data_IF_781278421852
#
_entry.id   IF_781278421852
#
_cell.length_a   1.000
_cell.length_b   1.000
_cell.length_c   1.000
_cell.angle_alpha   90.00
_cell.angle_beta   90.00
_cell.angle_gamma   90.00
#
_symmetry.space_group_name_H-M   'P 1'
#
loop_
_entity.id
_entity.type
_entity.pdbx_description
1 polymer ?
#
# COMPACT_ATOMS: atom_id res chain seq x y z
N UNK A 1 -7.92 45.95 -17.55
CA UNK A 1 -7.97 44.56 -17.57
C UNK A 1 -7.71 43.66 -16.62
N UNK A 2 -8.92 43.12 -16.08
CA UNK A 2 -8.64 41.87 -14.68
C UNK A 2 -7.33 40.80 -15.60
N UNK A 3 -6.05 40.65 -14.50
CA UNK A 3 -5.98 39.53 -14.80
C UNK A 3 -6.43 38.55 -14.66
N UNK A 4 -6.18 37.07 -15.34
CA UNK A 4 -7.22 35.85 -15.15
C UNK A 4 -6.16 35.42 -14.05
N UNK A 5 -6.89 35.25 -13.05
CA UNK A 5 -7.11 34.57 -11.81
C UNK A 5 -6.78 33.05 -12.30
N UNK A 6 -5.13 32.21 -12.71
CA UNK A 6 -5.12 30.79 -12.82
C UNK A 6 -5.73 30.40 -12.22
N UNK A 7 -7.55 29.75 -12.29
CA UNK A 7 -8.22 28.86 -11.82
C UNK A 7 -7.40 27.45 -11.11
N UNK A 8 -7.17 27.43 -9.91
CA UNK A 8 -6.41 26.05 -9.09
C UNK A 8 -7.32 25.20 -10.32
N UNK A 9 -6.61 24.06 -10.39
CA UNK A 9 -6.93 23.23 -11.25
C UNK A 9 -7.67 21.83 -10.83
N UNK A 10 -9.28 21.63 -10.77
CA UNK A 10 -10.14 20.87 -10.34
C UNK A 10 -8.96 19.74 -9.54
N UNK A 11 -9.21 19.04 -8.32
CA UNK A 11 -8.79 18.05 -7.94
C UNK A 11 -10.00 16.85 -8.27
N UNK A 12 -9.28 15.13 -8.06
CA UNK A 12 -10.20 14.60 -8.23
C UNK A 12 -11.68 14.86 -7.28
N UNK A 13 -11.54 15.12 -5.88
CA UNK A 13 -12.58 15.42 -5.04
C UNK A 13 -13.52 16.31 -5.50
N UNK A 14 -13.14 17.62 -6.11
CA UNK A 14 -14.21 18.26 -6.93
C UNK A 14 -14.60 18.00 -8.21
N UNK A 15 -14.74 17.08 -8.56
CA UNK A 15 -14.91 15.75 -9.85
C UNK A 15 -15.77 15.07 -9.17
N UNK A 16 -15.97 14.74 -8.27
CA UNK A 16 -16.98 13.78 -7.24
C UNK A 16 -16.21 12.17 -7.13
N UNK A 17 -14.96 12.09 -7.32
CA UNK A 17 -13.94 10.69 -7.43
C UNK A 17 -13.85 10.69 -6.29
N UNK A 18 -13.53 9.52 -5.84
CA UNK A 18 -13.43 8.72 -4.45
C UNK A 18 -12.48 7.73 -4.43
N UNK A 19 -11.42 7.34 -3.55
CA UNK A 19 -10.53 5.93 -3.15
C UNK A 19 -11.80 4.75 -3.28
N UNK A 20 -11.64 3.42 -4.12
CA UNK A 20 -12.74 2.79 -3.54
C UNK A 20 -11.57 2.05 -2.56
N UNK A 21 -12.60 1.10 -1.64
CA UNK A 21 -11.72 0.19 -1.09
C UNK A 21 -11.04 -0.92 -1.42
N UNK A 22 -10.27 -1.72 -1.16
CA UNK A 22 -9.31 -2.74 -1.60
C UNK A 22 -10.60 -4.26 -1.85
N UNK A 23 -11.28 -4.74 -1.18
CA UNK A 23 -12.38 -6.00 -1.74
C UNK A 23 -13.23 -5.61 -2.46
N UNK A 24 -13.49 -4.64 -3.16
CA UNK A 24 -14.60 -4.21 -4.05
C UNK A 24 -13.34 -4.87 -5.39
N UNK A 25 -14.54 -5.03 -6.38
CA UNK A 25 -13.94 -5.82 -8.10
C UNK A 25 -12.78 -5.21 -8.49
N UNK A 26 -12.19 -5.65 -8.89
CA UNK A 26 -10.75 -5.62 -9.83
C UNK A 26 -10.87 -6.00 -11.22
N UNK A 27 -10.45 -4.65 -11.58
CA UNK A 27 -10.02 -4.99 -13.24
C UNK A 27 -9.02 -5.66 -13.59
N UNK A 28 -7.77 -5.33 -12.56
CA UNK A 28 -6.58 -6.24 -11.67
C UNK A 28 -6.06 -5.64 -10.95
N UNK A 29 -4.60 -6.83 -10.75
CA UNK A 29 -3.38 -6.21 -9.97
C UNK A 29 -2.03 -5.85 -10.62
N UNK A 30 -1.80 -4.59 -9.90
CA UNK A 30 -0.86 -4.57 -10.29
C UNK A 30 0.76 -5.12 -9.42
N UNK A 31 1.99 -5.68 -10.09
CA UNK A 31 2.81 -5.78 -9.77
C UNK A 31 4.25 -5.76 -10.24
N UNK A 32 5.45 -5.42 -10.03
CA UNK A 32 7.02 -5.34 -10.55
C UNK A 32 7.49 -6.47 -10.63
N UNK A 33 8.24 -7.12 -11.25
CA UNK A 33 8.77 -8.09 -11.00
C UNK A 33 9.84 -8.12 -10.66
N UNK A 34 10.16 -8.73 -9.23
CA UNK A 34 12.07 -8.60 -8.50
C UNK A 34 13.17 -8.65 -9.27
N UNK A 35 13.93 -7.65 -9.15
CA UNK A 35 15.09 -7.33 -9.95
C UNK A 35 16.22 -6.99 -9.43
N UNK A 36 16.00 -6.42 -8.36
CA UNK A 36 16.83 -5.65 -7.03
C UNK A 36 17.82 -6.40 -6.18
N UNK A 37 18.49 -7.17 -6.49
CA UNK A 37 19.14 -8.44 -5.19
C UNK A 37 19.66 -7.76 -3.90
N UNK A 38 19.68 -5.93 -3.89
CA UNK A 38 19.88 -5.70 -2.74
C UNK A 38 18.88 -5.55 -1.99
N UNK A 39 17.21 -5.52 -2.34
CA UNK A 39 16.28 -5.91 -1.61
C UNK A 39 16.12 -7.09 -0.65
N UNK A 40 16.74 -8.46 -1.39
CA UNK A 40 16.94 -9.45 -0.36
C UNK A 40 18.28 -10.08 -0.97
N UNK A 41 19.33 -9.58 0.03
CA UNK A 41 20.83 -9.48 0.01
C UNK A 41 21.12 -11.41 0.90
N UNK A 42 21.64 -12.23 -0.30
CA UNK A 42 21.98 -13.38 -0.04
C UNK A 42 20.50 -14.46 -0.03
N UNK A 43 19.41 -13.90 -0.74
CA UNK A 43 18.34 -14.59 -0.68
C UNK A 43 17.71 -14.28 -1.45
N UNK A 44 17.95 -13.41 -2.98
CA UNK A 44 17.13 -13.14 -3.86
C UNK A 44 16.66 -14.35 -5.26
N UNK A 45 17.52 -15.40 -5.39
CA UNK A 45 17.01 -16.46 -5.81
C UNK A 45 15.66 -17.02 -5.57
N UNK A 46 15.16 -17.58 -4.44
CA UNK A 46 13.90 -17.77 -4.15
C UNK A 46 12.52 -16.83 -4.39
N UNK A 47 13.25 -15.59 -4.42
CA UNK A 47 12.08 -14.31 -4.32
C UNK A 47 11.31 -14.35 -5.89
N UNK A 48 11.53 -15.27 -6.66
CA UNK A 48 11.19 -14.66 -7.90
C UNK A 48 9.57 -15.80 -7.94
N UNK A 49 10.14 -17.11 -6.93
CA UNK A 49 9.39 -18.28 -7.07
C UNK A 49 7.63 -17.64 -6.18
N UNK A 50 8.52 -17.08 -5.36
CA UNK A 50 6.97 -16.55 -4.25
C UNK A 50 5.98 -15.37 -4.78
N UNK A 51 7.05 -14.51 -5.76
CA UNK A 51 6.12 -13.86 -6.59
C UNK A 51 5.10 -14.41 -7.99
N UNK A 52 5.72 -15.57 -7.95
CA UNK A 52 5.57 -17.02 -9.23
C UNK A 52 3.70 -16.75 -7.79
N UNK A 53 3.83 -17.62 -7.36
CA UNK A 53 3.16 -18.14 -6.64
C UNK A 53 2.21 -17.28 -6.12
N UNK A 54 2.10 -16.13 -5.75
CA UNK A 54 1.34 -14.92 -5.78
C UNK A 54 0.47 -14.40 -6.67
N UNK A 55 1.37 -14.52 -7.80
CA UNK A 55 0.62 -14.52 -9.28
C UNK A 55 -0.32 -15.09 -9.57
N UNK A 56 -0.28 -16.11 -9.20
CA UNK A 56 -0.99 -17.48 -9.79
C UNK A 56 -2.17 -17.63 -8.96
N UNK A 57 -2.34 -17.37 -7.69
CA UNK A 57 -3.64 -17.40 -7.29
C UNK A 57 -4.23 -16.00 -7.15
N UNK A 58 -3.32 -14.74 -7.55
CA UNK A 58 -4.36 -13.59 -8.14
C UNK A 58 -5.04 -13.88 -9.53
N UNK A 59 -4.15 -14.53 -10.56
CA UNK A 59 -4.65 -14.44 -11.36
C UNK A 59 -5.66 -15.50 -11.97
N UNK A 60 -6.37 -16.16 -11.13
CA UNK A 60 -7.35 -16.90 -10.74
C UNK A 60 -8.42 -15.70 -11.58
N UNK A 61 -8.70 -14.78 -10.41
CA UNK A 61 -9.76 -14.21 -10.35
C UNK A 61 -9.85 -12.72 -11.42
N UNK A 62 -8.43 -12.02 -11.44
CA UNK A 62 -8.33 -10.83 -12.37
C UNK A 62 -7.18 -10.97 -13.28
N UNK A 63 -6.70 -9.79 -13.99
CA UNK A 63 -5.93 -9.82 -14.58
C UNK A 63 -4.61 -9.40 -13.61
N UNK A 64 -3.22 -9.60 -13.79
CA UNK A 64 -1.94 -9.77 -13.34
C UNK A 64 -1.53 -8.71 -14.79
N UNK A 65 -0.41 -6.97 -14.04
CA UNK A 65 0.11 -6.31 -14.78
C UNK A 65 1.04 -6.30 -14.15
N UNK A 66 1.70 -6.82 -14.65
CA UNK A 66 3.02 -7.69 -14.72
C UNK A 66 4.55 -6.75 -15.16
N UNK A 67 5.28 -5.58 -14.30
CA UNK A 67 6.18 -4.50 -14.78
C UNK A 67 7.23 -5.17 -14.87
N UNK A 68 7.60 -5.42 -15.95
CA UNK A 68 9.13 -5.49 -16.47
C UNK A 68 10.16 -4.50 -16.87
N UNK A 69 11.24 -4.73 -16.61
CA UNK A 69 12.54 -3.73 -16.93
C UNK A 69 12.52 -4.08 -18.69
N UNK A 70 12.88 -5.20 -18.59
CA UNK A 70 13.16 -5.88 -20.33
C UNK A 70 12.42 -6.84 -20.36
N UNK A 71 13.37 -7.35 -21.89
CA UNK A 71 13.01 -8.41 -22.57
C UNK A 71 13.30 -9.55 -21.70
N UNK A 72 14.72 -9.93 -20.96
CA UNK A 72 15.26 -11.29 -20.63
C UNK A 72 14.57 -11.17 -19.07
N UNK A 73 13.95 -10.02 -18.08
CA UNK A 73 12.99 -9.94 -17.36
C UNK A 73 11.87 -11.23 -17.77
N UNK A 74 11.13 -10.60 -18.96
CA UNK A 74 9.72 -11.06 -19.45
C UNK A 74 9.93 -12.58 -19.98
N UNK A 75 11.18 -13.04 -19.93
CA UNK A 75 11.62 -14.11 -20.13
C UNK A 75 11.19 -15.27 -18.75
N UNK A 76 12.05 -14.51 -18.33
CA UNK A 76 12.99 -15.33 -16.73
C UNK A 76 11.17 -15.44 -16.15
N UNK A 77 10.12 -14.35 -15.57
CA UNK A 77 9.24 -14.37 -15.39
C UNK A 77 8.33 -15.31 -16.03
N UNK A 78 8.48 -15.33 -17.09
CA UNK A 78 7.10 -16.37 -18.10
C UNK A 78 7.58 -17.93 -17.65
N UNK A 79 9.28 -17.76 -17.83
CA UNK A 79 9.32 -19.34 -17.13
C UNK A 79 8.79 -19.67 -15.59
N UNK A 80 9.29 -18.73 -15.02
CA UNK A 80 8.93 -19.26 -13.69
C UNK A 80 7.27 -19.44 -13.49
N UNK A 81 6.23 -18.26 -14.02
CA UNK A 81 5.07 -18.60 -14.33
C UNK A 81 4.43 -19.71 -14.40
N UNK A 82 4.69 -19.88 -15.79
CA UNK A 82 4.41 -21.46 -16.32
C UNK A 82 5.10 -22.60 -15.37
N UNK A 83 6.14 -22.57 -14.41
CA UNK A 83 6.97 -23.36 -13.84
C UNK A 83 5.57 -23.67 -12.59
N UNK A 84 5.39 -22.76 -12.27
CA UNK A 84 4.40 -22.58 -10.79
C UNK A 84 2.94 -22.94 -11.54
N UNK A 85 2.65 -22.87 -12.88
CA UNK A 85 0.88 -23.42 -12.89
C UNK A 85 0.19 -22.01 -13.15
N UNK A 86 1.09 -20.92 -13.33
CA UNK A 86 -0.26 -19.65 -13.67
C UNK A 86 -0.72 -19.75 -14.90
N UNK A 87 -1.95 -18.61 -15.40
CA UNK A 87 -2.55 -18.76 -16.62
C UNK A 87 -1.89 -17.57 -16.93
N UNK A 88 -0.73 -17.91 -18.09
CA UNK A 88 -0.43 -16.68 -19.02
C UNK A 88 -0.85 -15.95 -19.70
N UNK A 89 -2.54 -16.06 -19.58
CA UNK A 89 -3.53 -15.70 -20.70
C UNK A 89 -3.58 -14.45 -20.15
N UNK A 90 -3.88 -14.64 -18.74
CA UNK A 90 -4.32 -13.17 -17.55
C UNK A 90 -2.87 -12.94 -17.11
N UNK A 91 -1.95 -12.75 -17.55
CA UNK A 91 -0.52 -11.61 -17.36
C UNK A 91 -0.67 -10.91 -18.53
N UNK A 92 -0.69 -9.77 -18.21
CA UNK A 92 -0.16 -8.18 -19.09
C UNK A 92 1.17 -8.08 -18.82
N UNK A 93 2.30 -8.06 -19.25
CA UNK A 93 3.36 -7.42 -19.03
C UNK A 93 3.61 -6.09 -19.88
N UNK A 94 3.76 -5.25 -19.19
CA UNK A 94 4.31 -3.73 -18.85
C UNK A 94 5.69 -3.64 -18.77
N UNK A 95 6.06 -2.74 -19.91
CA UNK A 95 7.72 -2.74 -19.79
C UNK A 95 7.45 -1.22 -19.56
N UNK A 96 8.29 -1.17 -18.26
CA UNK A 96 8.61 0.27 -17.66
C UNK A 96 9.87 -0.26 -16.61
N UNK A 97 10.97 0.72 -16.73
CA UNK A 97 12.07 0.57 -15.74
C UNK A 97 12.10 0.64 -14.25
N UNK A 98 12.53 0.15 -13.60
CA UNK A 98 12.41 1.02 -12.16
C UNK A 98 13.44 0.29 -11.51
N UNK A 99 13.49 0.62 -10.38
CA UNK A 99 14.76 0.62 -9.65
C UNK A 99 14.27 -0.63 -8.24
N UNK A 100 13.26 -0.51 -7.90
CA UNK A 100 12.76 -1.99 -7.22
C UNK A 100 11.24 -2.16 -7.28
N UNK A 101 10.57 -3.12 -6.48
CA UNK A 101 9.75 -4.08 -6.86
C UNK A 101 8.39 -3.92 -6.14
N UNK A 102 8.27 -2.54 -5.39
CA UNK A 102 7.84 -2.64 -4.17
C UNK A 102 6.13 -1.78 -4.69
N UNK A 103 5.53 -2.35 -5.80
CA UNK A 103 4.67 -2.07 -6.67
C UNK A 103 3.21 -1.12 -5.79
N UNK A 104 2.92 -1.19 -4.57
CA UNK A 104 1.94 -0.94 -3.61
C UNK A 104 2.60 0.74 -3.29
N UNK A 105 4.10 1.21 -2.64
CA UNK A 105 3.86 2.72 -2.72
C UNK A 105 4.25 2.94 -4.52
N UNK A 106 4.69 2.47 -5.15
CA UNK A 106 5.03 3.41 -6.37
C UNK A 106 4.39 2.86 -7.64
N UNK A 107 3.28 1.96 -7.53
CA UNK A 107 2.38 1.94 -8.33
C UNK A 107 0.54 3.46 -8.40
N UNK A 108 -0.20 3.08 -9.33
CA UNK A 108 -1.14 3.76 -9.78
C UNK A 108 -1.99 3.71 -8.53
N UNK A 109 -2.50 5.00 -8.03
CA UNK A 109 -3.53 4.78 -6.50
C UNK A 109 -4.58 5.30 -7.52
N UNK A 110 -5.73 4.41 -7.72
CA UNK A 110 -6.95 4.72 -8.25
C UNK A 110 -7.87 5.33 -7.92
N UNK A 111 -8.97 6.27 -8.42
CA UNK A 111 -10.15 6.57 -7.77
C UNK A 111 -11.23 6.50 -8.88
N UNK A 112 -12.59 6.45 -8.18
CA UNK A 112 -13.52 6.03 -9.31
C UNK A 112 -15.04 7.00 -8.80
N UNK A 113 -15.71 7.63 -10.19
CA UNK A 113 -16.93 8.27 -10.30
C UNK A 113 -17.37 7.55 -10.84
N UNK A 114 -18.47 7.00 -10.32
CA UNK A 114 -19.84 5.91 -10.73
C UNK A 114 -18.73 4.91 -11.73
N UNK A 115 -18.74 4.61 -13.37
CA UNK A 115 -18.05 3.89 -14.01
C UNK A 115 -16.78 4.71 -14.42
N UNK A 116 -16.34 5.65 -14.44
CA UNK A 116 -15.19 6.11 -15.19
C UNK A 116 -14.26 5.65 -13.46
N UNK A 117 -13.02 5.27 -13.76
CA UNK A 117 -11.55 5.58 -13.00
C UNK A 117 -10.80 6.29 -13.41
N UNK A 118 -10.03 6.65 -12.78
CA UNK A 118 -8.62 8.03 -12.86
C UNK A 118 -7.64 7.19 -12.14
N UNK A 119 -6.67 7.87 -12.15
CA UNK A 119 -5.29 7.68 -11.25
C UNK A 119 -4.40 9.10 -10.95
N UNK A 120 -4.59 8.77 -9.79
CA UNK A 120 -4.06 10.11 -8.88
C UNK A 120 -2.15 9.46 -8.35
N UNK A 121 -1.20 10.21 -9.44
CA UNK A 121 -0.38 10.36 -9.07
C UNK A 121 0.72 11.30 -7.43
N UNK A 122 0.96 10.37 -6.46
CA UNK A 122 1.28 10.79 -5.59
C UNK A 122 2.80 10.49 -6.10
N UNK A 123 3.93 11.65 -5.25
CA UNK A 123 5.15 11.38 -5.73
C UNK A 123 5.83 10.70 -5.34
N UNK A 124 6.37 9.62 -5.30
CA UNK A 124 7.42 8.93 -4.66
C UNK A 124 8.47 9.22 -4.09
N UNK A 125 9.46 9.37 -3.13
CA UNK A 125 11.04 9.59 -3.07
C UNK A 125 11.83 8.46 -2.19
N UNK A 126 11.54 7.43 -2.44
CA UNK A 126 11.96 6.23 -1.90
C UNK A 126 12.17 6.08 -0.13
N UNK A 127 10.46 6.40 0.02
CA UNK A 127 10.61 6.66 1.95
C UNK A 127 11.24 7.32 2.58
N UNK A 128 11.25 8.39 1.66
CA UNK A 128 12.81 9.49 2.65
C UNK A 128 13.34 9.18 2.77
N UNK A 129 14.33 8.32 2.05
CA UNK A 129 15.31 7.41 2.90
C UNK A 129 16.18 7.02 1.83
N UNK A 130 15.49 6.22 0.49
CA UNK A 130 16.68 5.69 -0.43
C UNK A 130 16.95 6.86 -1.84
N UNK A 131 18.13 6.47 -2.19
CA UNK A 131 18.20 7.97 -3.47
C UNK A 131 17.71 7.13 -4.69
N UNK A 132 17.40 5.74 -5.03
CA UNK A 132 17.51 4.65 -6.11
C UNK A 132 15.78 4.88 -6.32
N UNK A 133 14.83 5.84 -6.51
CA UNK A 133 13.64 6.04 -6.96
C UNK A 133 13.03 6.43 -8.23
N UNK A 134 13.80 7.49 -8.88
CA UNK A 134 12.99 8.30 -9.92
C UNK A 134 12.77 7.68 -10.96
N UNK A 135 12.60 6.40 -10.69
CA UNK A 135 12.31 5.90 -12.37
C UNK A 135 10.46 4.67 -11.77
N UNK A 136 10.62 4.73 -10.21
CA UNK A 136 9.04 4.10 -9.83
C UNK A 136 8.51 5.41 -9.80
N UNK A 137 8.68 6.59 -9.41
CA UNK A 137 7.60 7.08 -9.27
C UNK A 137 7.34 8.02 -11.12
N UNK A 138 7.29 6.84 -11.77
CA UNK A 138 6.78 7.29 -13.74
C UNK A 138 5.70 5.92 -13.50
N UNK A 139 6.06 5.02 -12.88
CA UNK A 139 4.97 4.26 -12.92
C UNK A 139 3.17 4.56 -13.06
N UNK A 140 2.45 5.51 -12.15
CA UNK A 140 1.79 5.97 -12.65
C UNK A 140 1.66 6.69 -13.84
N UNK A 141 2.41 6.94 -14.14
CA UNK A 141 2.25 7.91 -15.37
C UNK A 141 1.75 6.43 -16.81
N UNK A 142 2.80 5.64 -16.89
CA UNK A 142 3.25 4.64 -17.45
C UNK A 142 1.74 3.99 -17.65
N UNK A 143 1.23 3.77 -16.17
CA UNK A 143 -0.15 3.34 -16.29
C UNK A 143 -1.32 4.14 -16.67
N UNK A 144 -1.18 5.34 -16.56
CA UNK A 144 -2.23 5.82 -17.16
C UNK A 144 -2.31 6.09 -18.71
N UNK A 145 -1.01 6.11 -19.06
CA UNK A 145 -0.97 5.78 -20.12
C UNK A 145 -1.39 4.77 -20.94
N UNK A 146 -1.04 3.34 -20.60
CA UNK A 146 -1.52 1.97 -20.88
C UNK A 146 -3.13 1.60 -21.12
N UNK A 147 -3.71 2.27 -19.92
CA UNK A 147 -4.93 2.30 -19.82
C UNK A 147 -5.69 3.51 -20.18
N UNK A 148 -5.16 4.64 -20.95
CA UNK A 148 -6.25 5.74 -22.00
C UNK A 148 -6.78 6.55 -20.24
N UNK A 149 -6.32 6.11 -19.01
CA UNK A 149 -6.95 6.77 -17.74
C UNK A 149 -6.53 8.64 -17.72
N UNK A 150 -7.81 9.16 -17.37
CA UNK A 150 -6.91 10.80 -16.67
C UNK A 150 -6.02 10.48 -15.36
N UNK A 151 -5.32 11.20 -15.51
CA UNK A 151 -3.89 11.57 -14.50
C UNK A 151 -4.10 12.74 -13.41
N UNK A 152 -4.27 12.73 -12.57
CA UNK A 152 -3.87 13.70 -11.61
C UNK A 152 -2.93 13.48 -10.84
N UNK A 153 -1.91 15.28 -11.20
CA UNK A 153 -0.79 15.03 -10.10
C UNK A 153 -1.04 15.57 -8.75
N UNK A 154 -0.71 14.94 -7.69
CA UNK A 154 -0.73 15.01 -6.44
C UNK A 154 0.52 16.40 -6.05
N UNK A 155 -0.54 17.65 -5.61
CA UNK A 155 0.19 18.87 -5.30
C UNK A 155 -0.33 19.61 -4.10
N UNK A 156 0.81 19.83 -3.36
CA UNK A 156 0.06 20.96 -1.96
C UNK A 156 0.67 22.20 -2.15
N UNK A 157 0.39 23.37 -1.78
CA UNK A 157 0.51 24.67 -1.88
C UNK A 157 1.12 24.67 -0.31
N UNK A 158 2.63 24.91 -0.10
CA UNK A 158 3.35 25.19 0.97
C UNK A 158 3.08 27.03 1.05
N UNK A 159 2.95 27.52 2.68
CA UNK A 159 3.00 28.48 3.22
C UNK A 159 4.69 29.07 2.61
N UNK A 160 4.74 30.43 1.71
CA UNK A 160 5.86 30.51 1.32
C UNK A 160 6.18 31.47 2.72
N UNK A 161 7.87 31.65 3.14
CA UNK A 161 8.37 32.10 4.28
C UNK A 161 8.24 33.61 4.10
N UNK A 162 8.29 34.40 2.30
CA UNK A 162 8.17 35.66 2.67
C UNK A 162 7.01 36.49 2.14
N UNK A 163 7.35 37.69 2.62
CA UNK A 163 5.55 38.49 2.82
C UNK A 163 5.04 38.74 1.33
N UNK A 164 5.90 38.30 0.45
CA UNK A 164 5.35 39.04 -0.91
C UNK A 164 5.39 37.74 -2.19
N UNK A 165 5.82 36.42 -1.45
CA UNK A 165 5.53 35.22 -2.27
C UNK A 165 4.37 34.32 -2.43
N UNK A 166 3.31 34.31 -3.39
CA UNK A 166 2.87 33.11 -3.66
C UNK A 166 3.06 31.89 -3.56
N UNK A 167 2.52 31.38 -3.13
CA UNK A 167 2.69 29.58 -2.41
C UNK A 167 3.20 28.92 -3.37
N UNK A 168 4.78 28.40 -2.69
CA UNK A 168 4.98 27.73 -3.48
C UNK A 168 4.10 25.99 -3.71
N UNK A 169 4.31 25.87 -5.04
CA UNK A 169 3.60 24.46 -4.85
C UNK A 169 4.25 23.29 -4.95
N UNK A 170 4.35 22.07 -4.55
CA UNK A 170 5.10 21.21 -4.44
C UNK A 170 4.69 19.95 -4.69
N UNK A 171 5.47 18.72 -5.10
CA UNK A 171 4.75 17.23 -4.95
C UNK A 171 4.09 16.77 -3.66
N UNK A 172 3.59 16.06 -3.92
CA UNK A 172 2.57 15.76 -2.54
C UNK A 172 3.32 14.50 -2.76
N UNK A 173 3.99 13.51 -1.58
CA UNK A 173 4.44 12.18 -1.65
C UNK A 173 3.19 11.66 -0.38
N UNK A 174 3.05 10.47 -0.87
CA UNK A 174 1.90 9.28 -0.57
C UNK A 174 2.59 8.00 -0.66
N UNK A 175 2.56 6.79 -0.07
CA UNK A 175 2.83 5.67 -0.35
C UNK A 175 1.46 4.63 -0.45
N UNK A 176 1.13 3.74 -0.90
CA UNK A 176 0.07 3.05 -1.23
C UNK A 176 0.06 2.34 0.33
N UNK A 177 1.24 2.11 1.04
CA UNK A 177 0.99 1.05 2.29
C UNK A 177 1.06 2.13 3.30
N UNK A 178 1.24 3.49 3.69
CA UNK A 178 0.76 3.85 3.97
C UNK A 178 -0.57 4.90 4.41
N UNK A 179 -1.55 3.99 3.67
CA UNK A 179 -3.15 4.51 3.78
C UNK A 179 -4.00 3.06 3.86
N UNK A 180 -5.04 3.19 5.01
CA UNK A 180 -5.69 2.38 4.46
C UNK A 180 -7.21 2.70 4.44
N UNK A 181 -8.37 2.27 3.58
CA UNK A 181 -9.49 3.46 3.04
C UNK A 181 -10.26 1.97 3.73
N UNK A 182 -11.85 2.39 3.41
CA UNK A 182 -12.93 1.58 3.64
C UNK A 182 -14.14 1.55 2.82
N UNK A 183 -13.41 2.75 1.44
CA UNK A 183 -14.52 3.12 0.87
C UNK A 183 -15.66 3.98 0.74
N UNK A 184 -15.75 3.84 1.93
CA UNK A 184 -16.89 4.86 1.73
C UNK A 184 -16.78 6.34 2.73
N UNK A 185 -15.05 6.81 3.01
CA UNK A 185 -14.76 8.18 3.00
C UNK A 185 -13.82 7.71 4.35
N UNK A 186 -13.84 6.49 5.35
CA UNK A 186 -12.56 6.95 6.28
C UNK A 186 -11.70 6.40 5.75
N UNK A 187 -10.57 7.18 6.27
CA UNK A 187 -8.83 6.77 6.01
C UNK A 187 -8.54 6.46 6.78
N UNK A 188 -7.29 5.64 7.45
CA UNK A 188 -6.25 5.41 8.42
C UNK A 188 -5.15 5.20 8.03
N UNK A 189 -4.18 6.05 9.00
CA UNK A 189 -3.09 6.08 8.40
C UNK A 189 -2.07 6.17 10.27
N UNK A 190 -1.26 6.71 9.84
CA UNK A 190 0.01 6.61 11.19
C UNK A 190 0.56 7.66 11.45
N UNK A 191 1.03 8.55 12.72
CA UNK A 191 1.11 9.82 13.12
C UNK A 191 3.05 9.19 12.33
N UNK A 192 3.75 8.47 12.98
CA UNK A 192 4.71 7.73 12.44
C UNK A 192 5.58 7.89 10.99
N UNK A 193 4.39 7.59 9.49
CA UNK A 193 4.70 7.81 8.53
C UNK A 193 4.57 9.08 8.38
N UNK A 194 3.50 9.82 8.37
CA UNK A 194 3.58 11.43 7.55
C UNK A 194 3.84 12.40 8.30
N UNK A 195 3.78 12.14 10.01
CA UNK A 195 3.58 13.30 10.62
C UNK A 195 4.70 13.53 11.86
N UNK A 196 6.16 12.43 11.80
CA UNK A 196 7.20 12.81 11.79
C UNK A 196 8.12 13.68 11.43
N UNK A 197 8.56 14.62 12.58
CA UNK A 197 9.31 16.17 11.86
C UNK A 197 10.52 15.52 11.69
N UNK A 198 11.16 14.78 11.70
CA UNK A 198 12.74 14.21 11.34
C UNK A 198 13.12 13.01 11.36
N UNK A 199 12.33 12.07 11.25
CA UNK A 199 12.78 10.73 10.71
C UNK A 199 11.86 10.38 9.63
N UNK A 200 12.19 10.18 8.54
CA UNK A 200 12.03 9.96 6.94
C UNK A 200 10.76 10.92 6.23
N UNK A 201 11.06 12.14 6.40
CA UNK A 201 10.41 12.95 6.33
C UNK A 201 9.66 13.29 5.05
N UNK A 202 8.24 12.55 5.08
CA UNK A 202 7.90 12.44 3.82
C UNK A 202 7.18 13.79 2.80
N UNK A 203 7.03 15.09 3.17
CA UNK A 203 6.02 16.39 3.23
C UNK A 203 7.19 17.37 4.10
N UNK A 204 8.43 17.66 3.69
CA UNK A 204 8.82 18.74 4.61
C UNK A 204 8.16 20.05 4.76
N UNK A 205 7.85 20.69 5.53
CA UNK A 205 7.26 21.88 5.62
C UNK A 205 5.34 21.78 6.00
N UNK A 206 5.21 20.59 5.78
CA UNK A 206 3.95 20.69 5.65
C UNK A 206 3.13 19.76 7.49
N UNK A 207 2.40 20.22 7.91
CA UNK A 207 1.38 19.61 8.89
C UNK A 207 0.28 19.07 8.67
N UNK A 208 -0.11 18.57 9.97
CA UNK A 208 -1.37 17.61 9.96
C UNK A 208 -2.51 18.25 8.55
N UNK A 209 -3.17 19.25 9.24
CA UNK A 209 -3.58 20.15 8.57
C UNK A 209 -3.68 20.33 7.06
N UNK A 210 -2.56 20.78 6.35
CA UNK A 210 -2.47 20.35 5.04
C UNK A 210 -2.52 19.17 4.39
N UNK A 211 -1.56 17.99 5.38
CA UNK A 211 -1.69 16.60 4.69
C UNK A 211 -3.31 16.19 4.96
N UNK A 212 -4.05 16.54 5.96
CA UNK A 212 -5.29 15.77 5.06
C UNK A 212 -6.25 16.65 4.42
N UNK A 213 -6.08 17.78 4.21
CA UNK A 213 -6.64 18.72 3.15
C UNK A 213 -6.57 18.47 1.40
N UNK A 214 -4.68 17.68 1.45
CA UNK A 214 -4.14 17.02 0.30
C UNK A 214 -4.98 15.69 0.23
N UNK A 215 -4.71 15.02 1.47
CA UNK A 215 -5.50 13.28 1.63
C UNK A 215 -7.21 13.24 0.97
N UNK A 216 -7.98 14.10 1.40
CA UNK A 216 -9.31 14.73 1.07
C UNK A 216 -9.27 15.51 -0.37
N UNK A 217 -8.97 16.05 -0.78
CA UNK A 217 -8.71 16.21 -2.20
C UNK A 217 -8.59 15.57 -3.30
N UNK A 218 -7.55 14.62 -3.42
CA UNK A 218 -7.20 13.53 -3.86
C UNK A 218 -7.68 12.16 -3.82
N UNK A 219 -7.89 11.84 -2.73
CA UNK A 219 -8.84 10.68 -2.01
C UNK A 219 -10.23 10.73 -2.41
N UNK A 220 -10.72 11.72 -1.97
CA UNK A 220 -12.62 11.86 -1.91
C UNK A 220 -12.80 11.57 -0.62
N UNK A 221 -11.88 11.24 0.48
CA UNK A 221 -12.00 11.03 1.84
C UNK A 221 -12.83 12.18 2.55
N UNK A 222 -13.75 11.72 3.77
CA UNK A 222 -14.14 12.55 4.51
C UNK A 222 -13.45 12.61 6.11
N UNK A 223 -13.10 11.64 6.44
CA UNK A 223 -12.66 11.43 7.85
C UNK A 223 -10.94 10.93 7.71
N UNK A 224 -10.19 11.26 8.73
CA UNK A 224 -8.81 10.31 8.73
C UNK A 224 -8.56 9.94 9.89
N UNK A 225 -8.12 8.98 10.01
CA UNK A 225 -7.79 8.56 11.59
C UNK A 225 -6.07 8.31 11.80
N UNK A 226 -5.79 8.44 12.87
CA UNK A 226 -4.05 8.39 12.91
C UNK A 226 -3.94 7.47 14.11
N UNK A 227 -3.26 6.29 13.96
CA UNK A 227 -2.92 5.32 14.75
C UNK A 227 -1.48 6.16 15.24
N UNK A 228 -1.04 5.67 16.06
CA UNK A 228 0.65 5.84 16.14
C UNK A 228 1.79 5.58 15.20
N UNK A 229 2.38 4.29 15.82
CA UNK A 229 2.96 3.60 15.35
C UNK A 229 3.32 2.18 14.61
N UNK A 230 4.09 1.44 13.76
CA UNK A 230 4.27 0.72 12.92
C UNK A 230 5.26 -0.51 13.90
N UNK A 231 5.18 -1.60 13.31
CA UNK A 231 5.89 -2.69 14.21
C UNK A 231 7.23 -2.81 14.12
N UNK A 232 8.45 -2.79 15.17
CA UNK A 232 9.86 -2.75 15.10
C UNK A 232 10.44 -3.80 13.94
N UNK A 233 11.00 -3.01 13.49
CA UNK A 233 12.02 -3.43 12.07
C UNK A 233 11.19 -2.62 10.81
N UNK A 234 10.04 -2.13 10.84
CA UNK A 234 9.33 -1.69 9.31
C UNK A 234 10.65 -0.37 9.40
N UNK A 235 10.97 -0.98 7.65
CA UNK A 235 11.99 0.17 7.01
C UNK A 235 11.24 1.40 6.38
N UNK A 236 9.62 1.45 6.38
CA UNK A 236 9.06 2.45 6.13
C UNK A 236 8.49 3.18 7.17
N UNK A 237 9.14 3.26 8.15
CA UNK A 237 8.66 3.88 9.35
C UNK A 237 7.22 4.02 9.52
N UNK A 238 6.22 2.91 10.02
CA UNK A 238 5.18 2.97 10.59
C UNK A 238 3.72 3.15 8.95
N UNK A 239 4.32 2.20 8.04
CA UNK A 239 3.15 2.07 7.37
C UNK A 239 1.95 1.19 8.02
N UNK A 240 0.70 1.31 7.65
CA UNK A 240 -0.27 1.42 8.09
C UNK A 240 -0.72 -0.48 7.84
N UNK A 241 -0.16 -0.93 6.44
CA UNK A 241 -0.52 -1.81 6.16
C UNK A 241 -0.07 -3.34 6.89
N UNK A 242 1.06 -2.87 7.87
CA UNK A 242 1.24 -3.90 8.49
C UNK A 242 0.41 -4.21 9.82
N UNK A 243 -0.08 -2.86 10.18
CA UNK A 243 -0.72 -3.16 11.32
C UNK A 243 -2.09 -2.87 11.71
N UNK A 244 -2.97 -2.31 10.58
CA UNK A 244 -4.52 -2.24 10.14
C UNK A 244 -5.12 -2.33 9.04
N UNK A 245 -6.16 -3.18 8.65
CA UNK A 245 -6.51 -3.60 7.52
C UNK A 245 -8.01 -3.36 7.64
N UNK A 246 -8.99 -2.49 6.95
CA UNK A 246 -10.41 -2.90 6.98
C UNK A 246 -10.40 -4.16 5.75
N UNK A 247 -11.40 -5.19 6.52
CA UNK A 247 -12.22 -6.63 5.99
C UNK A 247 -13.47 -6.17 5.65
N UNK A 248 -14.28 -5.24 5.44
CA UNK A 248 -15.34 -4.12 4.82
C UNK A 248 -15.55 -2.96 5.31
N UNK A 249 -16.81 -2.56 4.62
CA UNK A 249 -17.04 -1.14 5.18
C UNK A 249 -16.93 -0.34 6.44
N UNK A 250 -17.45 -1.50 7.64
CA UNK A 250 -17.32 -1.26 8.63
C UNK A 250 -16.73 -2.17 9.90
N UNK A 251 -15.73 -3.02 9.46
CA UNK A 251 -14.77 -4.26 10.22
C UNK A 251 -13.62 -3.98 9.46
N UNK A 252 -12.75 -3.86 10.68
CA UNK A 252 -10.92 -3.47 9.92
C UNK A 252 -10.35 -4.95 11.20
N UNK A 253 -9.17 -4.90 10.94
CA UNK A 253 -8.43 -5.64 11.52
C UNK A 253 -7.19 -4.88 12.10
N UNK A 254 -6.96 -5.53 13.53
CA UNK A 254 -6.08 -4.31 14.14
C UNK A 254 -4.69 -5.43 14.38
N UNK A 255 -3.36 -5.49 14.52
CA UNK A 255 -2.45 -6.30 15.23
C UNK A 255 -2.35 -6.29 16.52
N UNK A 256 -1.90 -7.41 17.22
CA UNK A 256 -1.93 -6.67 18.51
C UNK A 256 -0.77 -8.17 19.33
N UNK A 257 0.36 -7.59 19.79
CA UNK A 257 1.38 -8.23 20.33
C UNK A 257 1.01 -8.12 21.95
N UNK A 258 0.57 -9.75 22.41
CA UNK A 258 0.19 -9.85 23.46
C UNK A 258 2.24 -10.48 24.89
N UNK A 259 3.30 -10.27 24.00
CA UNK A 259 3.74 -10.63 24.96
C UNK A 259 4.44 -9.13 25.64
N UNK A 260 5.01 -9.27 27.07
CA UNK A 260 4.75 -7.39 27.11
C UNK A 260 6.86 -7.36 27.21
N UNK A 261 7.66 -8.49 27.07
CA UNK A 261 8.98 -8.79 26.51
C UNK A 261 8.75 -7.79 25.25
N UNK A 262 8.43 -8.26 24.30
CA UNK A 262 8.43 -7.90 22.89
C UNK A 262 8.23 -6.62 22.58
N UNK A 263 9.12 -5.83 21.73
CA UNK A 263 9.48 -4.69 21.34
C UNK A 263 8.43 -4.27 20.88
N UNK A 264 7.62 -4.68 19.87
CA UNK A 264 6.18 -4.35 19.56
C UNK A 264 5.44 -4.26 20.46
N UNK A 265 5.31 -4.98 22.06
CA UNK A 265 4.36 -5.01 23.13
C UNK A 265 3.70 -3.60 22.97
N UNK A 266 4.35 -2.35 23.35
CA UNK A 266 3.90 -0.96 23.60
C UNK A 266 3.22 0.01 22.26
N UNK A 267 4.43 -0.32 21.61
CA UNK A 267 3.57 0.47 19.89
C UNK A 267 2.19 -0.02 19.77
N UNK A 268 2.03 -1.59 19.85
CA UNK A 268 0.56 -1.62 19.40
C UNK A 268 -0.31 -1.93 20.44
N UNK A 269 -0.03 -1.86 21.39
CA UNK A 269 -0.69 -1.36 23.08
C UNK A 269 -1.31 0.06 22.93
N UNK A 270 -0.48 0.79 22.31
CA UNK A 270 -1.07 2.49 22.15
C UNK A 270 -2.11 2.51 20.72
N UNK A 271 -1.86 2.01 19.91
CA UNK A 271 -2.79 1.50 18.86
C UNK A 271 -3.82 1.20 18.86
N UNK A 272 -4.12 -0.08 20.13
CA UNK A 272 -5.39 -0.66 20.79
C UNK A 272 -6.19 0.46 21.64
N UNK A 273 -5.24 1.52 22.21
CA UNK A 273 -6.13 2.49 22.80
C UNK A 273 -6.33 3.69 22.03
N UNK A 274 -5.61 3.49 20.83
CA UNK A 274 -6.27 4.97 20.39
C UNK A 274 -7.20 4.55 19.53
N UNK A 275 -7.69 3.47 18.91
CA UNK A 275 -8.85 2.87 17.83
C UNK A 275 -10.23 3.07 18.54
N UNK A 276 -10.69 3.19 20.20
CA UNK A 276 -11.51 2.93 20.34
C UNK A 276 -12.01 4.47 20.93
N UNK A 277 -11.58 5.81 20.25
CA UNK A 277 -11.52 6.82 19.50
C UNK A 277 -12.14 7.23 17.84
N UNK A 278 -11.93 5.90 17.08
CA UNK A 278 -12.31 5.87 15.89
C UNK A 278 -13.69 5.92 15.88
N UNK A 279 -14.23 6.91 14.70
CA UNK A 279 -15.94 7.50 14.00
C UNK A 279 -15.30 7.16 12.64
N UNK A 280 -16.22 6.16 12.06
CA UNK A 280 -16.19 5.96 10.51
C UNK A 280 -16.90 7.54 9.95
N UNK A 281 -17.29 7.48 8.97
CA UNK A 281 -17.86 8.96 7.76
C UNK A 281 -19.54 8.57 8.70
N UNK A 282 -19.74 7.75 9.17
CA UNK A 282 -21.13 8.02 9.39
C UNK A 282 -21.21 8.20 10.65
N UNK A 283 -20.21 8.71 11.75
CA UNK A 283 -20.45 8.71 13.21
C UNK A 283 -20.07 7.61 13.92
N UNK A 284 -20.48 6.54 12.86
CA UNK A 284 -20.50 4.96 14.01
C UNK A 284 -19.05 4.29 14.19
N UNK A 285 -18.94 3.73 15.35
CA UNK A 285 -17.97 2.79 15.55
C UNK A 285 -17.81 1.68 14.71
N UNK A 286 -16.46 1.16 14.34
CA UNK A 286 -16.17 0.21 13.80
C UNK A 286 -16.23 -1.27 14.71
N UNK A 287 -16.47 -2.27 13.58
CA UNK A 287 -16.05 -3.22 14.43
C UNK A 287 -14.30 -3.56 14.70
N UNK A 288 -13.58 -4.19 15.48
CA UNK A 288 -12.35 -3.99 15.89
C UNK A 288 -11.78 -5.20 15.81
N UNK A 289 -11.61 -6.31 15.30
CA UNK A 289 -10.65 -7.38 15.38
C UNK A 289 -9.70 -7.92 15.73
N UNK A 290 -8.96 -8.48 16.47
CA UNK A 290 -7.75 -8.89 16.73
C UNK A 290 -7.32 -9.95 16.03
N UNK A 291 -5.58 -9.46 15.10
CA UNK A 291 -4.76 -10.43 14.77
C UNK A 291 -3.70 -10.30 15.20
N UNK A 292 -2.92 -11.77 15.37
CA UNK A 292 -1.93 -11.97 16.36
C UNK A 292 -0.74 -11.17 15.56
N UNK A 293 0.19 -11.43 16.32
CA UNK A 293 1.62 -10.78 15.58
C UNK A 293 2.12 -12.64 15.51
N UNK A 294 3.19 -12.86 14.35
CA UNK A 294 4.17 -13.81 14.40
C UNK A 294 4.80 -13.65 15.35
N UNK A 295 5.67 -14.88 16.16
CA UNK A 295 6.62 -14.70 16.85
C UNK A 295 8.16 -13.80 16.25
N UNK A 296 8.94 -13.08 17.57
CA UNK A 296 10.10 -12.02 16.35
C UNK A 296 10.42 -13.23 15.23
N UNK A 297 10.86 -12.30 14.53
CA UNK A 297 11.50 -13.19 12.96
C UNK A 297 12.71 -12.48 13.12
N UNK A 298 13.84 -13.17 12.75
CA UNK A 298 15.24 -12.56 12.90
C UNK A 298 16.34 -13.20 11.43
N UNK A 299 16.49 -11.96 10.77
CA UNK A 299 17.66 -12.35 9.84
C UNK A 299 19.16 -11.74 9.69
N UNK A 300 20.11 -12.18 9.88
CA UNK A 300 21.29 -11.37 9.86
C UNK A 300 21.30 -10.81 10.75
N UNK A 301 21.26 -10.80 12.35
CA UNK A 301 20.57 -9.95 13.73
C UNK A 301 19.39 -9.02 13.23
N UNK A 302 19.14 -8.86 12.16
CA UNK A 302 17.93 -7.63 12.21
C UNK A 302 16.39 -8.35 11.88
N UNK A 303 16.09 -7.57 13.34
CA UNK A 303 14.44 -8.27 13.71
C UNK A 303 13.36 -7.50 12.09
N UNK A 304 12.82 -8.35 12.01
CA UNK A 304 12.01 -8.04 10.32
C UNK A 304 10.68 -7.85 11.16
N UNK A 305 9.84 -6.99 9.70
CA UNK A 305 8.32 -6.47 10.08
C UNK A 305 7.66 -7.56 9.94
N UNK A 306 7.72 -8.67 10.56
CA UNK A 306 6.34 -9.89 10.38
C UNK A 306 5.54 -9.69 10.61
N UNK A 307 3.79 -9.32 9.60
CA UNK A 307 2.94 -8.68 10.00
C UNK A 307 1.85 -9.74 9.59
N UNK A 308 0.83 -10.74 9.74
CA UNK A 308 -0.16 -11.38 8.94
C UNK A 308 -0.90 -9.85 8.58
N UNK A 309 -1.11 -9.09 9.13
CA UNK A 309 -1.82 -7.55 8.08
C UNK A 309 -1.44 -7.56 6.98
N UNK A 310 -0.26 -7.29 6.48
CA UNK A 310 0.46 -7.11 5.10
C UNK A 310 -0.43 -8.72 4.24
N UNK A 311 -1.43 -8.71 4.33
CA UNK A 311 -2.20 -9.42 3.15
C UNK A 311 -2.91 -8.62 2.18
N UNK A 312 -3.39 -9.59 1.17
CA UNK A 312 -3.73 -8.78 -0.41
C UNK A 312 -4.78 -9.40 -0.30
N UNK A 313 -6.44 -8.71 -0.80
CA UNK A 313 -7.29 -9.14 -0.79
C UNK A 313 -7.63 -9.10 -2.57
N UNK A 314 -7.34 -9.96 -3.50
CA UNK A 314 -7.80 -10.09 -4.27
C UNK A 314 -9.18 -10.54 -4.78
N UNK A 315 -9.73 -10.82 -6.07
CA UNK A 315 -10.65 -11.42 -6.24
C UNK A 315 -11.48 -12.63 -6.14
N UNK A 316 -10.41 -13.22 -5.93
CA UNK A 316 -10.45 -15.07 -6.64
C UNK A 316 -9.98 -15.62 -4.75
N UNK A 317 -9.08 -14.53 -4.24
CA UNK A 317 -8.61 -15.20 -2.70
C UNK A 317 -8.17 -14.06 -2.00
N UNK A 318 -7.74 -14.25 -0.70
CA UNK A 318 -7.04 -13.36 0.28
C UNK A 318 -6.04 -14.39 0.27
N UNK A 319 -4.63 -13.39 -0.05
CA UNK A 319 -3.46 -13.75 0.19
C UNK A 319 -2.86 -13.27 1.48
N UNK A 320 -2.47 -14.19 2.34
CA UNK A 320 -1.68 -13.90 3.51
C UNK A 320 -0.39 -14.46 3.64
N UNK A 321 0.38 -13.63 3.85
CA UNK A 321 2.03 -13.87 4.30
C UNK A 321 1.61 -15.11 5.35
N UNK A 322 2.55 -16.06 5.45
CA UNK A 322 2.68 -17.29 6.67
C UNK A 322 4.37 -17.04 7.03
N UNK A 323 4.72 -17.31 8.05
CA UNK A 323 6.05 -17.04 8.98
C UNK A 323 6.70 -18.65 9.51
N UNK A 324 5.88 -19.74 8.97
CA UNK A 324 6.33 -20.84 9.97
C UNK A 324 5.93 -20.49 11.73
N UNK A 325 4.98 -20.17 11.90
CA UNK A 325 4.74 -20.10 13.20
C UNK A 325 3.10 -20.41 13.39
N UNK A 326 3.27 -20.76 14.82
CA UNK A 326 1.83 -21.42 15.44
C UNK A 326 0.52 -20.49 14.87
N UNK A 327 0.81 -19.23 15.19
CA UNK A 327 0.00 -18.10 14.90
C UNK A 327 -0.77 -17.78 13.27
N UNK A 328 0.24 -18.68 12.73
CA UNK A 328 -0.26 -18.98 11.04
C UNK A 328 -1.44 -19.47 11.15
N UNK A 329 -1.95 -19.94 11.43
CA UNK A 329 -3.03 -21.02 11.67
C UNK A 329 -4.52 -20.23 12.45
N UNK A 330 -3.56 -19.35 13.15
CA UNK A 330 -5.19 -18.52 13.94
C UNK A 330 -5.17 -17.39 13.25
N UNK A 331 -4.25 -16.68 12.42
CA UNK A 331 -4.48 -15.50 11.64
C UNK A 331 -5.18 -16.02 10.22
N UNK A 332 -5.00 -17.21 9.41
CA UNK A 332 -6.19 -17.33 8.93
C UNK A 332 -7.33 -17.90 8.99
N UNK A 333 -7.55 -18.63 10.35
CA UNK A 333 -8.65 -18.84 10.71
C UNK A 333 -8.88 -17.77 10.82
N UNK A 334 -8.92 -16.46 11.64
CA UNK A 334 -9.74 -15.03 12.28
C UNK A 334 -10.10 -14.49 10.60
N UNK A 335 -8.98 -14.63 9.90
CA UNK A 335 -9.34 -14.16 8.18
C UNK A 335 -10.41 -14.57 7.48
N UNK A 336 -10.46 -15.95 7.61
CA UNK A 336 -11.48 -17.08 6.84
C UNK A 336 -12.77 -16.51 7.62
N UNK A 337 -12.79 -16.24 8.71
CA UNK A 337 -14.43 -16.08 9.11
C UNK A 337 -15.18 -14.58 9.04
N UNK A 338 -14.07 -13.80 8.44
CA UNK A 338 -13.88 -12.07 8.12
C UNK A 338 -14.69 -12.69 6.14
N UNK A 339 -13.71 -13.02 5.44
CA UNK A 339 -14.05 -13.35 4.18
C UNK A 339 -14.12 -14.57 3.58
N UNK A 340 -15.81 -14.79 3.85
CA UNK A 340 -16.67 -15.67 3.66
C UNK A 340 -16.80 -16.06 2.56
N UNK A 341 -16.74 -15.11 1.17
CA UNK A 341 -17.29 -14.64 -0.09
C UNK A 341 -15.79 -15.34 -0.71
N UNK A 342 -14.69 -15.29 -0.57
CA UNK A 342 -13.60 -15.58 -1.27
C UNK A 342 -12.10 -16.65 0.05
N UNK A 343 -11.48 -17.64 -0.97
CA UNK A 343 -10.95 -18.47 0.28
C UNK A 343 -9.86 -17.59 0.59
N UNK A 344 -9.03 -17.80 1.96
CA UNK A 344 -8.11 -17.15 2.52
C UNK A 344 -6.88 -18.28 2.60
N UNK A 345 -5.81 -18.03 1.83
CA UNK A 345 -4.75 -18.61 1.63
C UNK A 345 -3.91 -18.29 2.18
N UNK A 346 -3.04 -18.86 2.76
CA UNK A 346 -1.27 -18.86 3.17
C UNK A 346 0.01 -18.67 1.95
N UNK A 347 0.64 -17.73 2.01
CA UNK A 347 1.61 -18.11 0.95
C UNK A 347 3.11 -17.52 2.21
N UNK A 348 3.62 -18.64 1.98
CA UNK A 348 5.44 -18.44 2.92
C UNK A 348 6.25 -17.57 2.09
N UNK A 349 6.24 -17.12 3.35
CA UNK A 349 6.66 -14.85 3.37
C UNK A 349 7.93 -15.08 3.81
N UNK A 350 8.48 -16.39 4.59
CA UNK A 350 9.97 -16.30 5.55
C UNK A 350 11.10 -15.39 4.42
N UNK A 351 11.36 -15.51 3.44
CA UNK A 351 12.46 -14.94 2.94
C UNK A 351 12.12 -13.81 2.11
N UNK A 352 10.34 -13.86 1.88
CA UNK A 352 10.16 -12.49 1.18
C UNK A 352 9.95 -11.25 2.39
N UNK A 353 10.36 -11.33 3.73
CA UNK A 353 10.12 -10.40 4.53
C UNK A 353 11.40 -10.01 4.87
N UNK A 354 12.29 -10.72 4.04
CA UNK A 354 13.78 -9.62 4.35
C UNK A 354 14.50 -8.35 3.37
N UNK A 355 12.67 -8.56 2.42
CA UNK A 355 12.87 -7.13 1.74
C UNK A 355 12.65 -6.38 2.90
N UNK A 356 11.94 -6.09 3.88
CA UNK A 356 11.21 -4.99 5.07
C UNK A 356 10.08 -5.25 4.31
N UNK A 357 9.20 -6.03 3.76
CA UNK A 357 7.55 -6.30 3.16
C UNK A 357 7.17 -7.28 2.54
N UNK A 358 5.93 -7.39 2.68
CA UNK A 358 4.99 -8.79 1.78
C UNK A 358 4.53 -8.89 0.98
N UNK A 359 3.26 -9.38 0.90
CA UNK A 359 2.79 -9.43 -0.47
C UNK A 359 1.57 -8.45 -0.45
N UNK A 360 1.67 -7.51 0.67
CA UNK A 360 0.42 -6.66 0.22
C UNK A 360 1.82 -4.85 -0.57
N UNK A 361 2.43 -5.11 0.15
CA UNK A 361 3.64 -4.01 -0.22
C UNK A 361 4.04 -4.47 -2.07
N UNK A 362 3.99 -5.33 -2.04
CA UNK A 362 4.22 -5.82 -3.57
C UNK A 362 2.88 -5.92 -4.93
N UNK A 363 1.69 -5.48 -4.08
CA UNK A 363 0.58 -5.35 -4.82
C UNK A 363 -0.09 -3.92 -5.05
N UNK A 364 -0.81 -3.28 -5.82
CA UNK A 364 -1.52 -2.27 -6.28
C UNK A 364 -2.85 -2.83 -7.40
N UNK A 365 -4.11 -2.97 -5.92
CA UNK A 365 -5.73 -2.94 -6.79
C UNK A 365 -5.75 -1.82 -8.13
N UNK A 366 -6.58 -2.69 -9.10
CA UNK A 366 -6.94 -1.92 -10.09
C UNK A 366 -8.69 -2.13 -9.69
N UNK A 367 -9.26 -1.13 -9.74
CA UNK A 367 -10.70 -1.18 -9.41
C UNK A 367 -11.54 -1.08 -10.96
N UNK A 368 -12.80 -2.00 -11.09
CA UNK A 368 -13.32 -2.03 -12.55
C UNK A 368 -14.02 -0.96 -12.60
#
# INVERSE_FOLDING_TARGET
MANPQTATPATPADLGYTMPAEWEPHAGTWLAWPHNTGDWPGKFEVIPWVYGEMIRKISVGETVRLIIRHNKDKQFARHVLKRVGADLRKIQFVTHPTNRGWTRDTGPIFVKRQNETAIVNFHFNGWAKYDNWRKDTKVPETAAKLLGKKLFHAQCPIPSATQNSKFKIQNFVIEGGGIELNGRGTLISTEECYLDPKIQVRNPGLGKTEIEATLKNYLGVKNIFWLAKGPKGDDTHGHIDDICRFVNAKTLVLVREKNPSDENYQPLAENWERIKDLRLEDGGKPEVVELPMPSPLYFDGVRLPASYANFYIGNAAVIVPTFNDPNDRVALGILGELFRDRPVVGIHAVDLVWGFGSLHCLTQQQPV
#
